data_IF_163388045271
#
_entry.id   IF_163388045271
#
_cell.length_a   1.000
_cell.length_b   1.000
_cell.length_c   1.000
_cell.angle_alpha   90.00
_cell.angle_beta   90.00
_cell.angle_gamma   90.00
#
_symmetry.space_group_name_H-M   'P 1'
#
loop_
_entity.id
_entity.type
_entity.pdbx_description
1 polymer ?
#
# COMPACT_ATOMS: atom_id res chain seq x y z
N UNK A 1 -21.63 -11.75 -27.84
CA UNK A 1 -21.04 -11.44 -26.51
C UNK A 1 -19.91 -9.88 -26.76
N UNK A 2 -19.58 -9.37 -26.48
CA UNK A 2 -19.28 -7.83 -26.32
C UNK A 2 -17.43 -8.12 -26.66
N UNK A 3 -16.71 -7.74 -27.17
CA UNK A 3 -15.51 -8.12 -27.19
C UNK A 3 -14.57 -7.92 -26.17
N UNK A 4 -15.12 -6.67 -25.55
CA UNK A 4 -13.90 -6.31 -24.37
C UNK A 4 -14.45 -7.39 -22.96
N UNK A 5 -16.21 -7.84 -23.05
CA UNK A 5 -16.26 -9.05 -22.17
C UNK A 5 -15.22 -10.32 -22.75
N UNK A 6 -14.95 -11.00 -23.58
CA UNK A 6 -14.46 -11.65 -24.61
C UNK A 6 -12.85 -11.74 -23.85
N UNK A 7 -12.34 -10.70 -23.62
CA UNK A 7 -11.10 -10.39 -23.17
C UNK A 7 -11.02 -10.40 -21.59
N UNK A 8 -12.17 -10.06 -21.15
CA UNK A 8 -12.23 -9.87 -19.74
C UNK A 8 -12.32 -11.47 -19.25
N UNK A 9 -13.38 -12.34 -20.05
CA UNK A 9 -13.07 -13.54 -19.39
C UNK A 9 -11.76 -14.68 -20.03
N UNK A 10 -11.44 -13.90 -20.83
CA UNK A 10 -9.94 -14.61 -21.47
C UNK A 10 -8.63 -14.20 -20.36
N UNK A 11 -8.63 -12.92 -19.81
CA UNK A 11 -8.20 -12.41 -18.79
C UNK A 11 -8.27 -13.23 -17.83
N UNK A 12 -9.31 -13.15 -17.04
CA UNK A 12 -9.85 -14.03 -15.92
C UNK A 12 -9.51 -15.37 -15.63
N UNK A 13 -9.16 -15.82 -17.18
CA UNK A 13 -9.35 -17.37 -17.22
C UNK A 13 -7.30 -17.67 -17.42
N UNK A 14 -6.70 -16.90 -17.86
CA UNK A 14 -5.54 -16.98 -17.96
C UNK A 14 -4.81 -16.26 -16.47
N UNK A 15 -5.69 -15.66 -15.48
CA UNK A 15 -5.28 -15.63 -14.18
C UNK A 15 -5.33 -16.97 -12.89
N UNK A 16 -5.95 -17.82 -13.96
CA UNK A 16 -6.50 -19.10 -12.79
C UNK A 16 -8.01 -18.42 -11.96
N UNK A 17 -8.67 -17.43 -12.16
CA UNK A 17 -9.34 -17.10 -11.48
C UNK A 17 -11.13 -17.38 -11.70
N UNK A 18 -11.11 -18.19 -13.04
CA UNK A 18 -11.92 -19.03 -14.07
C UNK A 18 -11.52 -20.61 -14.38
N UNK A 19 -12.82 -20.97 -14.38
CA UNK A 19 -12.17 -22.84 -14.65
C UNK A 19 -13.30 -23.25 -15.75
N UNK A 20 -14.55 -22.69 -15.92
CA UNK A 20 -14.99 -22.92 -16.92
C UNK A 20 -15.90 -22.33 -17.89
N UNK A 21 -16.30 -23.00 -18.86
CA UNK A 21 -16.12 -21.82 -20.33
C UNK A 21 -17.85 -20.74 -20.18
N UNK A 22 -18.66 -20.71 -19.20
CA UNK A 22 -19.08 -19.49 -19.20
C UNK A 22 -19.43 -19.04 -17.46
N UNK A 23 -18.50 -18.86 -16.40
CA UNK A 23 -18.78 -18.74 -15.28
C UNK A 23 -19.45 -17.28 -15.08
N UNK A 24 -20.59 -16.64 -15.81
CA UNK A 24 -21.10 -15.28 -15.58
C UNK A 24 -21.49 -15.44 -13.79
N UNK A 25 -21.88 -15.70 -13.19
CA UNK A 25 -21.91 -15.59 -11.97
C UNK A 25 -20.74 -15.93 -11.19
N UNK A 26 -19.57 -16.76 -11.53
CA UNK A 26 -18.65 -16.65 -11.03
C UNK A 26 -18.14 -15.39 -11.26
N UNK A 27 -17.91 -15.01 -12.30
CA UNK A 27 -17.40 -13.33 -12.81
C UNK A 27 -18.14 -12.45 -12.01
N UNK A 28 -19.29 -12.08 -11.84
CA UNK A 28 -20.07 -11.51 -11.06
C UNK A 28 -19.65 -11.53 -9.57
N UNK A 29 -19.60 -12.57 -8.59
CA UNK A 29 -18.66 -12.68 -7.75
C UNK A 29 -17.70 -12.54 -6.96
N UNK A 30 -16.62 -12.49 -8.41
CA UNK A 30 -15.32 -12.18 -8.20
C UNK A 30 -15.38 -10.44 -8.21
N UNK A 31 -16.11 -10.20 -9.09
CA UNK A 31 -16.24 -8.06 -8.89
C UNK A 31 -16.65 -7.60 -8.29
N UNK A 32 -17.90 -8.43 -7.58
CA UNK A 32 -18.79 -7.88 -6.76
C UNK A 32 -19.41 -7.06 -7.36
N UNK A 33 -20.06 -7.74 -8.16
CA UNK A 33 -20.76 -7.19 -9.19
C UNK A 33 -22.60 -7.63 -9.41
N UNK A 34 -23.40 -7.59 -9.89
CA UNK A 34 -24.75 -7.93 -10.29
C UNK A 34 -24.46 -9.19 -11.44
N UNK A 35 -24.75 -10.24 -11.09
CA UNK A 35 -25.06 -10.95 -12.27
C UNK A 35 -25.56 -10.36 -13.73
N UNK A 36 -26.84 -9.29 -12.95
CA UNK A 36 -27.52 -8.28 -14.29
C UNK A 36 -26.50 -7.65 -14.89
N UNK A 37 -25.53 -6.68 -13.98
CA UNK A 37 -24.60 -5.94 -14.33
C UNK A 37 -23.61 -6.77 -15.65
N UNK A 38 -23.31 -8.33 -15.07
CA UNK A 38 -22.37 -8.50 -16.12
C UNK A 38 -22.69 -9.12 -17.54
N UNK A 39 -24.03 -9.57 -17.15
CA UNK A 39 -25.11 -9.78 -18.15
C UNK A 39 -24.84 -8.40 -19.43
N UNK A 40 -25.38 -7.21 -18.72
CA UNK A 40 -25.40 -5.79 -19.55
C UNK A 40 -24.12 -5.88 -20.20
N UNK A 41 -22.98 -5.75 -19.32
CA UNK A 41 -21.77 -6.13 -19.77
C UNK A 41 -21.24 -6.72 -21.14
N UNK A 42 -22.16 -7.85 -21.36
CA UNK A 42 -21.56 -8.75 -22.30
C UNK A 42 -22.19 -8.51 -23.39
N UNK A 43 -23.51 -7.58 -23.60
CA UNK A 43 -24.37 -6.87 -24.58
C UNK A 43 -23.56 -5.65 -24.55
N UNK A 44 -23.29 -4.75 -23.69
CA UNK A 44 -23.27 -3.25 -24.16
C UNK A 44 -21.43 -2.76 -24.31
N UNK A 45 -20.96 -4.03 -23.52
CA UNK A 45 -19.42 -3.82 -23.41
C UNK A 45 -19.38 -3.14 -21.70
N UNK A 46 -17.80 -3.89 -21.96
CA UNK A 46 -17.54 -3.61 -19.92
C UNK A 46 -17.33 -2.23 -20.21
N UNK A 47 -17.95 -1.49 -18.82
CA UNK A 47 -17.93 -0.30 -18.67
C UNK A 47 -16.50 0.13 -18.55
N UNK A 48 -16.39 1.69 -18.44
CA UNK A 48 -15.06 2.36 -17.42
C UNK A 48 -14.59 1.82 -16.17
N UNK A 49 -15.69 1.75 -15.13
CA UNK A 49 -15.63 1.19 -14.07
C UNK A 49 -15.48 -0.34 -13.76
N UNK A 50 -16.56 -1.04 -14.85
CA UNK A 50 -15.86 -2.27 -14.63
C UNK A 50 -14.64 -3.09 -15.47
N UNK A 51 -13.38 -1.96 -15.97
CA UNK A 51 -12.63 -2.24 -16.72
C UNK A 51 -11.52 -1.96 -15.18
N UNK A 52 -11.70 -0.67 -14.54
CA UNK A 52 -10.88 -0.48 -13.38
C UNK A 52 -11.14 -1.99 -12.49
N UNK A 53 -12.77 -2.22 -12.01
CA UNK A 53 -12.29 -3.29 -10.95
C UNK A 53 -11.76 -4.55 -11.66
N UNK A 54 -12.45 -4.56 -13.22
CA UNK A 54 -10.91 -5.85 -13.72
C UNK A 54 -9.54 -6.07 -13.64
N UNK A 55 -9.14 -4.86 -13.47
CA UNK A 55 -7.85 -4.76 -13.14
C UNK A 55 -7.50 -4.42 -12.06
N UNK A 56 -8.30 -4.39 -10.83
CA UNK A 56 -7.66 -4.01 -9.43
C UNK A 56 -7.86 -6.11 -9.47
N UNK A 57 -9.12 -6.78 -9.77
CA UNK A 57 -9.26 -7.95 -9.14
C UNK A 57 -8.57 -9.17 -9.86
N UNK A 58 -7.98 -8.83 -11.11
CA UNK A 58 -7.46 -9.79 -11.99
C UNK A 58 -5.94 -9.63 -12.07
N UNK A 59 -5.38 -8.09 -12.24
CA UNK A 59 -4.21 -7.37 -12.61
C UNK A 59 -4.27 -7.55 -14.15
N UNK A 60 -5.34 -7.37 -14.60
CA UNK A 60 -5.53 -7.10 -16.34
C UNK A 60 -5.63 -5.40 -16.79
N UNK A 61 -4.77 -5.21 -17.89
CA UNK A 61 -4.55 -3.95 -17.88
C UNK A 61 -5.98 -3.66 -18.66
N UNK A 62 -6.23 -2.49 -18.04
CA UNK A 62 -7.83 -1.89 -18.67
C UNK A 62 -7.52 -1.12 -20.27
N UNK A 63 -5.96 -0.95 -20.61
CA UNK A 63 -5.80 -0.17 -21.68
C UNK A 63 -5.96 -1.26 -22.83
N UNK A 64 -5.59 -3.08 -22.08
CA UNK A 64 -5.72 -3.91 -23.35
C UNK A 64 -7.13 -4.31 -23.33
N UNK A 65 -7.65 -4.45 -21.96
CA UNK A 65 -9.13 -5.12 -22.33
C UNK A 65 -10.16 -3.69 -23.43
N UNK A 66 -9.83 -2.44 -23.18
CA UNK A 66 -10.74 -1.92 -23.98
C UNK A 66 -9.98 -1.99 -25.26
N UNK A 67 -8.68 -1.99 -25.91
CA UNK A 67 -8.17 -1.99 -26.95
C UNK A 67 -7.90 -2.96 -27.72
N UNK A 68 -7.51 -4.35 -26.76
CA UNK A 68 -6.47 -5.34 -27.28
C UNK A 68 -5.40 -5.08 -27.92
N UNK A 69 -4.68 -4.18 -27.80
CA UNK A 69 -3.15 -3.77 -27.88
C UNK A 69 -2.23 -3.03 -26.54
N UNK A 70 -1.10 -3.92 -26.68
CA UNK A 70 -0.47 -4.20 -25.10
C UNK A 70 -0.63 -5.65 -24.39
N UNK A 71 0.49 -5.05 -23.59
CA UNK A 71 0.28 -6.63 -22.50
C UNK A 71 -1.24 -6.84 -21.74
N UNK A 72 -1.45 -7.89 -22.01
CA UNK A 72 -3.13 -8.34 -21.51
C UNK A 72 -2.88 -7.99 -19.60
N UNK A 73 -2.13 -8.36 -19.05
CA UNK A 73 -1.25 -7.83 -17.38
C UNK A 73 -0.49 -6.35 -17.41
N UNK A 74 -0.79 -6.15 -16.51
CA UNK A 74 0.11 -4.97 -16.18
C UNK A 74 1.24 -5.88 -15.13
N UNK A 75 2.09 -5.21 -16.25
CA UNK A 75 3.54 -5.63 -15.43
C UNK A 75 3.94 -5.45 -14.13
N UNK A 76 3.80 -5.83 -13.17
CA UNK A 76 3.72 -5.70 -11.51
C UNK A 76 2.46 -5.42 -10.72
N UNK A 77 1.85 -6.19 -10.99
CA UNK A 77 0.26 -6.42 -10.43
C UNK A 77 -0.08 -8.07 -10.31
N UNK A 78 1.12 -8.37 -9.03
CA UNK A 78 0.28 -9.61 -8.67
C UNK A 78 -0.20 -8.73 -7.12
N UNK A 79 -1.42 -8.92 -6.90
CA UNK A 79 -2.48 -8.48 -5.84
C UNK A 79 -2.39 -7.11 -4.83
N UNK A 80 -3.01 -6.40 -5.41
CA UNK A 80 -3.85 -5.15 -4.15
C UNK A 80 -4.53 -5.58 -3.49
N UNK A 81 -4.43 -6.27 -2.30
CA UNK A 81 -4.80 -6.18 -1.22
C UNK A 81 -4.17 -5.51 -0.37
N UNK A 82 -4.96 -4.50 -0.14
CA UNK A 82 -4.07 -3.25 1.45
C UNK A 82 -3.32 -4.31 2.08
N UNK A 83 -2.18 -3.58 1.66
CA UNK A 83 -0.84 -4.23 2.75
C UNK A 83 -0.53 -5.48 2.89
N UNK A 84 -0.70 -6.57 2.07
CA UNK A 84 -0.07 -7.81 2.43
C UNK A 84 0.60 -8.11 1.73
N UNK A 85 2.18 -8.24 2.07
CA UNK A 85 3.04 -8.52 1.87
C UNK A 85 3.21 -9.71 1.75
N UNK A 86 3.49 -10.17 0.05
CA UNK A 86 3.74 -11.51 -0.33
C UNK A 86 5.36 -11.34 -0.57
N UNK A 87 6.07 -12.18 0.33
CA UNK A 87 7.21 -12.87 0.08
C UNK A 87 7.76 -13.88 -0.91
N UNK A 88 7.74 -13.15 -2.25
CA UNK A 88 7.82 -14.54 -3.43
C UNK A 88 9.27 -15.48 -3.39
N UNK A 89 8.29 -16.19 -3.07
CA UNK A 89 9.87 -17.73 -2.48
C UNK A 89 9.96 -17.88 -3.92
N UNK A 90 11.71 -17.28 -4.47
CA UNK A 90 12.51 -17.76 -5.02
C UNK A 90 13.23 -18.43 -4.31
N UNK A 91 13.71 -19.97 -4.25
CA UNK A 91 14.22 -21.15 -4.13
C UNK A 91 15.23 -20.78 -4.51
N UNK A 92 16.12 -19.78 -3.45
CA UNK A 92 17.69 -19.78 -3.77
C UNK A 92 18.27 -19.34 -2.58
N UNK A 93 18.77 -19.29 -1.88
CA UNK A 93 19.18 -19.12 -0.52
C UNK A 93 18.25 -19.09 0.50
N UNK A 94 18.54 -19.79 1.75
CA UNK A 94 17.69 -19.75 2.64
C UNK A 94 17.81 -18.76 3.76
N UNK A 95 18.06 -17.24 3.45
CA UNK A 95 18.43 -16.51 4.02
C UNK A 95 18.43 -15.11 3.36
N UNK A 96 17.51 -15.08 2.71
CA UNK A 96 17.26 -13.74 2.04
C UNK A 96 15.86 -12.64 2.39
N UNK A 97 16.04 -11.83 2.72
CA UNK A 97 14.87 -11.28 3.42
C UNK A 97 14.35 -9.69 2.72
N UNK A 98 13.63 -9.83 1.71
CA UNK A 98 13.25 -8.57 1.06
C UNK A 98 12.01 -7.50 1.50
N UNK A 99 12.37 -6.56 2.07
CA UNK A 99 11.94 -5.32 2.70
C UNK A 99 11.74 -4.11 1.29
N UNK A 100 10.37 -3.99 1.18
CA UNK A 100 9.37 -2.92 -0.38
C UNK A 100 9.74 -1.67 0.44
N UNK A 101 10.33 -1.00 -0.46
CA UNK A 101 10.26 0.74 -0.19
C UNK A 101 9.19 0.89 -1.39
N UNK A 102 8.47 1.76 -0.42
CA UNK A 102 7.22 2.53 -1.40
C UNK A 102 7.44 4.35 -1.41
N UNK A 103 6.91 4.79 -2.47
CA UNK A 103 6.83 6.62 -2.30
C UNK A 103 5.78 7.06 -1.94
N UNK A 104 5.73 7.34 -0.43
CA UNK A 104 4.93 8.36 -0.21
C UNK A 104 4.27 9.61 -0.70
N UNK A 105 4.89 9.99 -1.73
CA UNK A 105 4.82 11.26 -2.40
C UNK A 105 4.88 12.37 -1.82
N UNK A 106 5.31 13.37 -1.56
CA UNK A 106 5.55 14.61 -1.23
C UNK A 106 4.57 15.97 -1.49
N UNK A 107 3.99 16.30 -0.72
CA UNK A 107 3.63 17.95 -0.28
C UNK A 107 4.58 18.78 1.20
N UNK A 108 4.65 19.53 0.39
CA UNK A 108 5.26 20.15 1.48
C UNK A 108 4.50 21.40 2.49
N UNK A 109 4.59 20.78 3.78
CA UNK A 109 3.47 21.90 5.37
C UNK A 109 2.33 21.62 5.44
N UNK A 110 2.00 20.76 4.94
CA UNK A 110 0.75 19.48 5.56
C UNK A 110 0.79 18.47 5.00
N UNK A 111 -0.16 17.28 5.48
CA UNK A 111 -0.25 16.02 5.68
C UNK A 111 0.71 15.39 3.99
N UNK A 112 0.98 14.07 3.98
CA UNK A 112 1.07 13.99 2.37
C UNK A 112 -0.41 13.31 1.40
N UNK A 113 -0.84 13.80 0.57
CA UNK A 113 -2.05 13.34 -0.13
C UNK A 113 -1.49 11.62 -0.29
N UNK A 114 -2.25 11.09 0.20
CA UNK A 114 -1.97 9.28 0.03
C UNK A 114 -2.24 9.18 -1.18
N UNK A 115 -1.80 8.65 -2.41
CA UNK A 115 -2.00 8.40 -3.51
C UNK A 115 -1.98 6.92 -3.25
N UNK A 116 -3.53 6.76 -3.58
CA UNK A 116 -4.57 5.32 -3.56
C UNK A 116 -3.44 3.91 -4.48
N UNK A 117 -2.66 4.41 -4.90
CA UNK A 117 -1.39 3.07 -5.02
C UNK A 117 0.14 4.02 -4.82
N UNK A 118 0.83 3.52 -3.74
CA UNK A 118 1.78 4.09 -3.71
C UNK A 118 3.09 3.23 -4.36
N UNK A 119 3.56 3.71 -5.45
CA UNK A 119 4.81 3.18 -6.34
C UNK A 119 5.92 2.36 -5.53
N UNK A 120 6.29 1.65 -5.84
CA UNK A 120 7.31 0.76 -5.40
C UNK A 120 8.41 1.26 -6.23
N UNK A 121 9.08 1.90 -5.03
CA UNK A 121 10.44 2.64 -5.94
C UNK A 121 11.79 1.27 -5.90
N UNK A 122 11.80 0.66 -4.94
CA UNK A 122 12.67 -0.04 -4.52
C UNK A 122 12.60 -1.22 -3.74
N UNK A 123 12.91 -2.24 -3.95
CA UNK A 123 13.90 -3.02 -2.63
C UNK A 123 15.13 -3.73 -1.69
N UNK A 124 14.54 -3.64 -0.62
CA UNK A 124 16.04 -3.82 -0.16
C UNK A 124 15.99 -5.39 0.33
N UNK A 125 17.10 -5.67 -0.14
CA UNK A 125 17.58 -7.16 -0.30
C UNK A 125 18.35 -7.33 1.15
N UNK A 126 18.29 -7.96 2.18
CA UNK A 126 18.63 -8.10 3.78
C UNK A 126 19.05 -9.90 4.07
N UNK A 127 19.72 -9.93 5.08
CA UNK A 127 19.19 -11.10 5.59
C UNK A 127 19.19 -11.37 6.97
N UNK A 128 18.85 -12.33 7.83
CA UNK A 128 18.09 -12.69 8.58
C UNK A 128 18.82 -11.82 10.59
N UNK A 129 20.39 -11.78 9.71
CA UNK A 129 21.31 -11.27 10.80
C UNK A 129 21.53 -9.88 10.72
N UNK A 130 21.70 -9.27 9.25
CA UNK A 130 21.38 -8.09 9.27
C UNK A 130 20.24 -7.06 9.93
N UNK A 131 19.28 -7.88 9.75
CA UNK A 131 18.12 -7.30 10.01
C UNK A 131 17.64 -7.36 11.54
N UNK A 132 18.01 -8.31 12.18
CA UNK A 132 18.21 -8.44 14.01
C UNK A 132 19.37 -7.76 14.54
N UNK A 133 20.20 -7.60 13.70
CA UNK A 133 21.35 -6.43 14.21
C UNK A 133 20.92 -4.83 13.53
N UNK A 134 20.44 -4.25 13.29
CA UNK A 134 19.70 -3.19 12.66
C UNK A 134 18.46 -2.86 12.75
N UNK A 135 17.33 -3.71 13.16
CA UNK A 135 15.97 -3.47 13.47
C UNK A 135 15.48 -3.94 14.71
N UNK A 136 15.37 -3.32 15.34
CA UNK A 136 14.75 -3.44 17.01
C UNK A 136 13.46 -3.65 17.28
N UNK A 137 12.95 -4.64 17.88
CA UNK A 137 11.50 -5.12 17.95
C UNK A 137 10.72 -4.90 16.72
N UNK A 138 11.04 -5.70 15.95
CA UNK A 138 9.84 -5.81 14.83
C UNK A 138 9.06 -7.35 15.32
N UNK A 139 8.01 -7.46 14.80
CA UNK A 139 7.22 -8.40 14.63
C UNK A 139 7.65 -9.34 14.06
N UNK A 140 7.69 -9.70 13.02
CA UNK A 140 8.18 -10.25 11.76
C UNK A 140 8.71 -9.68 10.66
N UNK A 141 9.63 -10.44 9.68
CA UNK A 141 10.39 -9.66 8.95
C UNK A 141 9.23 -9.11 7.89
N UNK A 142 8.13 -9.80 7.58
CA UNK A 142 6.94 -10.11 6.58
C UNK A 142 6.15 -8.67 6.67
N UNK A 143 6.40 -8.28 7.54
CA UNK A 143 5.50 -7.15 8.45
C UNK A 143 6.01 -5.77 8.08
N UNK A 144 7.57 -5.78 7.80
CA UNK A 144 8.67 -4.17 7.39
C UNK A 144 7.80 -3.85 6.20
N UNK A 145 8.14 -2.89 6.22
CA UNK A 145 8.34 -1.55 4.82
C UNK A 145 8.71 -0.67 5.34
N UNK A 146 9.66 0.19 4.03
CA UNK A 146 10.30 1.45 4.10
C UNK A 146 9.41 1.92 3.08
N UNK A 147 9.25 3.30 4.02
CA UNK A 147 8.50 4.79 3.37
C UNK A 147 9.68 5.71 3.33
N UNK A 148 9.78 6.18 2.49
CA UNK A 148 10.74 7.46 2.36
C UNK A 148 10.45 8.93 3.21
N UNK A 149 10.79 9.37 4.51
CA UNK A 149 10.63 10.35 4.86
C UNK A 149 10.13 11.47 4.29
N UNK A 150 9.17 11.94 4.47
CA UNK A 150 8.65 13.59 3.90
C UNK A 150 8.11 14.73 4.72
N UNK A 151 9.02 16.18 4.05
CA UNK A 151 9.34 16.97 4.82
C UNK A 151 9.84 17.34 5.70
N UNK A 152 10.13 18.17 6.72
CA UNK A 152 11.10 18.50 7.64
C UNK A 152 10.68 18.44 8.90
N UNK A 153 9.19 18.06 9.40
CA UNK A 153 9.05 18.71 10.61
C UNK A 153 9.15 17.09 11.98
N UNK A 154 10.09 16.33 10.91
CA UNK A 154 10.49 15.10 11.79
C UNK A 154 12.16 15.52 12.22
N UNK A 155 12.57 16.46 11.87
CA UNK A 155 13.71 17.14 12.05
C UNK A 155 14.31 17.53 13.67
N UNK A 156 15.27 16.89 14.03
CA UNK A 156 16.36 16.44 13.29
C UNK A 156 16.79 14.73 13.38
N UNK A 157 15.14 13.92 13.69
CA UNK A 157 15.75 12.26 13.93
C UNK A 157 15.63 11.84 12.52
N UNK A 158 15.12 12.68 11.62
CA UNK A 158 15.94 12.01 10.03
C UNK A 158 15.40 13.47 9.48
N UNK A 159 16.03 13.14 7.54
CA UNK A 159 15.70 14.34 7.16
C UNK A 159 14.85 13.83 6.01
N UNK A 160 14.32 14.60 4.71
CA UNK A 160 13.46 14.59 4.20
C UNK A 160 14.16 13.51 2.80
N UNK A 161 13.86 12.29 2.41
CA UNK A 161 14.57 11.20 1.18
C UNK A 161 14.93 10.34 2.22
N UNK A 162 15.22 10.37 3.82
CA UNK A 162 15.58 9.25 4.22
C UNK A 162 14.91 7.68 4.37
N UNK A 163 15.00 6.60 4.14
CA UNK A 163 14.52 5.70 4.57
C UNK A 163 14.27 5.69 6.02
N UNK A 164 12.54 4.73 6.40
CA UNK A 164 11.83 4.64 7.39
C UNK A 164 11.15 3.69 7.44
N UNK A 165 11.92 2.56 8.22
CA UNK A 165 11.23 0.95 8.33
C UNK A 165 10.17 1.33 9.28
N UNK A 166 8.92 0.62 8.79
CA UNK A 166 8.20 0.50 9.32
C UNK A 166 7.14 -0.58 9.69
N UNK A 167 6.68 -0.97 11.20
CA UNK A 167 5.95 -2.67 11.02
C UNK A 167 4.60 -2.54 11.35
N UNK A 168 3.90 -2.68 10.27
CA UNK A 168 2.91 -2.92 9.75
C UNK A 168 1.64 -3.54 10.71
N UNK A 169 2.46 -4.94 11.92
CA UNK A 169 2.00 -5.04 12.75
C UNK A 169 1.00 -4.49 14.05
N UNK A 170 1.56 -3.48 14.12
CA UNK A 170 0.95 -2.27 15.47
C UNK A 170 0.28 -0.79 14.87
N UNK A 171 -0.87 -1.31 14.53
CA UNK A 171 -1.97 -0.74 13.77
C UNK A 171 -3.28 0.20 15.03
N UNK A 172 -2.53 0.04 16.12
CA UNK A 172 -2.91 0.68 17.15
C UNK A 172 -2.01 1.89 18.04
N UNK A 173 -2.29 2.91 18.71
CA UNK A 173 -1.12 3.78 19.48
C UNK A 173 -1.57 3.48 20.71
N UNK A 174 -0.61 2.48 20.95
CA UNK A 174 -0.89 1.56 22.55
C UNK A 174 0.70 2.03 23.48
N UNK A 175 1.41 2.46 23.06
CA UNK A 175 2.95 3.11 23.51
C UNK A 175 3.42 4.65 22.74
N UNK A 176 3.66 5.68 23.19
CA UNK A 176 4.57 6.40 22.58
C UNK A 176 5.59 6.14 22.01
N UNK A 177 4.97 6.86 20.80
CA UNK A 177 6.23 6.43 19.38
C UNK A 177 6.53 7.34 18.46
N UNK A 178 6.83 6.95 17.29
CA UNK A 178 6.74 7.34 15.92
C UNK A 178 6.00 6.12 15.31
N UNK A 179 4.95 6.65 14.99
CA UNK A 179 3.89 6.28 13.65
C UNK A 179 3.98 6.67 12.30
N UNK A 180 3.51 6.17 11.46
CA UNK A 180 2.91 6.14 9.92
C UNK A 180 1.30 5.62 10.33
N UNK A 181 0.77 7.28 9.63
CA UNK A 181 -0.54 6.73 10.06
C UNK A 181 -1.71 7.91 8.89
N UNK A 182 -2.73 8.35 9.12
CA UNK A 182 -2.84 8.73 8.10
C UNK A 182 -4.23 10.16 9.18
N UNK A 183 -5.09 10.91 8.71
CA UNK A 183 -6.03 11.78 9.11
C UNK A 183 -6.61 12.07 8.22
N UNK A 184 -7.82 11.22 7.74
CA UNK A 184 -8.49 11.42 6.33
C UNK A 184 -7.91 11.30 5.10
N UNK A 185 -7.75 12.18 3.94
CA UNK A 185 -6.66 12.04 3.00
C UNK A 185 -5.06 12.08 3.40
N UNK A 186 -4.87 12.45 4.98
CA UNK A 186 -3.20 12.85 4.65
C UNK A 186 -2.71 11.94 5.52
N UNK A 187 -1.49 11.67 4.66
CA UNK A 187 -0.62 10.47 5.76
C UNK A 187 0.89 11.39 6.43
N UNK A 188 0.98 11.01 7.15
CA UNK A 188 1.69 11.46 8.39
C UNK A 188 2.84 10.70 9.40
N UNK A 189 3.91 11.13 9.11
CA UNK A 189 4.78 10.39 10.18
C UNK A 189 5.44 11.07 11.60
N UNK A 190 4.86 10.97 12.75
CA UNK A 190 4.67 11.68 13.82
C UNK A 190 4.86 10.67 14.94
N UNK A 191 5.56 11.76 15.70
CA UNK A 191 5.37 11.21 17.19
C UNK A 191 3.91 11.30 17.53
N UNK A 192 3.50 10.01 18.27
CA UNK A 192 2.02 10.08 18.93
C UNK A 192 2.84 9.81 20.05
N UNK A 193 1.04 10.30 21.26
CA UNK A 193 1.55 10.42 22.48
C UNK A 193 -0.12 10.33 23.02
N UNK A 194 -0.72 8.92 23.34
CA UNK A 194 -1.82 8.98 24.22
C UNK A 194 -1.66 10.58 25.60
N UNK A 195 -2.69 10.87 25.84
CA UNK A 195 -2.93 11.65 26.64
C UNK A 195 -4.52 11.64 27.29
N UNK A 196 -4.40 10.71 28.19
CA UNK A 196 -5.57 10.51 29.16
C UNK A 196 -6.56 11.73 29.13
N UNK A 197 -7.60 11.45 28.87
CA UNK A 197 -8.81 12.26 28.71
C UNK A 197 -8.96 13.61 27.59
N UNK A 198 -7.94 13.24 26.39
CA UNK A 198 -7.82 14.62 25.87
C UNK A 198 -7.57 13.62 23.79
N UNK A 199 -7.15 12.99 24.09
CA UNK A 199 -7.50 11.72 23.03
C UNK A 199 -5.58 11.85 22.67
N UNK A 200 -5.21 11.93 21.43
CA UNK A 200 -3.57 11.74 20.91
C UNK A 200 -3.41 12.87 20.73
N UNK A 201 -2.25 12.92 21.16
CA UNK A 201 -1.32 14.29 20.76
C UNK A 201 -0.49 13.66 19.33
N UNK A 202 -0.06 14.58 18.17
CA UNK A 202 0.83 14.38 17.25
C UNK A 202 1.55 15.18 17.68
N UNK A 203 2.43 15.29 17.47
CA UNK A 203 3.88 15.96 17.87
C UNK A 203 5.27 15.70 16.87
N UNK A 204 5.55 16.83 16.48
CA UNK A 204 6.98 17.17 15.53
C UNK A 204 8.20 17.20 16.09
N UNK A 205 8.88 16.64 15.77
CA UNK A 205 10.37 16.64 16.25
C UNK A 205 10.41 18.27 15.71
N UNK A 206 10.72 18.96 14.75
CA UNK A 206 10.79 19.89 14.19
C UNK A 206 9.86 20.67 15.14
N UNK A 207 10.46 21.75 15.94
CA UNK A 207 9.50 22.89 16.78
C UNK A 207 8.70 23.81 16.61
N UNK A 208 9.44 24.16 15.00
CA UNK A 208 8.77 25.02 13.79
C UNK A 208 7.46 24.96 13.39
N UNK A 209 7.14 23.57 13.70
CA UNK A 209 5.72 23.01 14.03
C UNK A 209 5.15 22.91 14.91
N UNK A 210 3.39 23.44 14.84
CA UNK A 210 2.48 22.87 16.05
C UNK A 210 2.10 21.42 16.52
N UNK A 211 1.98 21.40 17.43
CA UNK A 211 1.70 19.79 18.27
C UNK A 211 -0.13 20.02 18.04
N UNK A 212 -0.61 18.85 17.68
CA UNK A 212 -1.75 19.02 17.25
C UNK A 212 -2.74 17.99 18.30
N UNK A 213 -4.43 17.69 18.67
CA UNK A 213 -4.60 16.59 18.56
C UNK A 213 -5.70 15.79 17.79
N UNK A 214 -5.45 14.89 18.03
CA UNK A 214 -6.78 13.40 17.29
C UNK A 214 -7.67 13.47 17.87
N UNK A 215 -8.80 13.28 17.68
CA UNK A 215 -10.08 12.97 18.60
C UNK A 215 -10.69 12.19 18.06
N UNK A 216 -11.64 11.82 18.49
CA UNK A 216 -12.51 10.47 18.56
C UNK A 216 -13.54 11.21 17.50
N UNK A 217 -13.88 12.43 16.24
CA UNK A 217 -14.54 12.86 15.45
C UNK A 217 -13.47 12.59 13.86
N UNK A 218 -12.14 12.57 13.95
CA UNK A 218 -11.59 12.13 12.77
C UNK A 218 -10.90 11.16 12.63
N UNK A 219 -11.36 10.98 11.13
CA UNK A 219 -11.00 9.82 10.63
C UNK A 219 -9.49 9.47 10.33
N UNK A 220 -8.74 8.69 11.74
CA UNK A 220 -8.13 8.37 11.76
C UNK A 220 -7.28 6.99 11.60
N UNK A 221 -6.35 6.56 11.24
CA UNK A 221 -6.09 5.34 10.89
C UNK A 221 -4.48 5.11 11.01
N UNK A 222 -3.76 4.00 11.32
CA UNK A 222 -2.85 3.93 11.96
C UNK A 222 -1.90 2.84 10.85
N UNK A 223 -1.05 2.70 10.32
CA UNK A 223 -0.20 2.07 9.01
C UNK A 223 0.57 1.07 9.51
N UNK A 224 1.45 1.65 10.87
CA UNK A 224 2.71 1.28 11.43
C UNK A 224 3.46 2.02 12.60
N UNK A 225 4.23 1.29 13.29
CA UNK A 225 5.14 1.87 14.03
C UNK A 225 6.21 1.86 13.32
N UNK A 226 6.79 3.29 13.40
CA UNK A 226 8.51 3.56 13.10
C UNK A 226 9.32 2.82 13.78
N UNK A 227 9.94 2.39 13.43
CA UNK A 227 10.80 1.39 14.35
C UNK A 227 12.67 1.67 14.11
N UNK A 228 12.54 2.30 12.65
CA UNK A 228 14.34 3.10 12.45
C UNK A 228 13.85 3.79 11.22
N UNK A 229 14.74 5.34 11.29
CA UNK A 229 15.28 5.93 10.27
C UNK A 229 17.24 6.07 9.85
N UNK A 230 17.41 6.01 8.63
CA UNK A 230 18.26 6.24 8.31
C UNK A 230 19.00 7.50 7.92
N UNK A 231 19.03 7.90 8.99
CA UNK A 231 19.45 9.70 8.87
C UNK A 231 20.88 9.78 7.74
N UNK A 232 20.40 10.51 6.63
CA UNK A 232 21.57 11.23 5.57
C UNK A 232 22.79 12.04 6.30
N UNK A 233 23.55 11.71 5.99
CA UNK A 233 24.25 13.32 6.46
C UNK A 233 25.25 14.24 5.00
N UNK A 234 25.25 15.17 4.85
CA UNK A 234 26.12 15.69 3.84
C UNK A 234 27.21 16.15 4.02
N UNK A 235 28.42 15.66 3.51
CA UNK A 235 29.71 16.17 4.08
C UNK A 235 30.45 17.04 2.92
#
# INVERSE_FOLDING_TARGET
>A
MNIKMMRLYEAARSAGKLTGDSDQAELARLLNESPQTIHNWEVRGLSKQGALNAQAVFGVNATWLNSGSGEMFVSGNKETKLFVIHSTDNKKNDNQIIISQYETGGSMGGGVELKEQPGLIQSWNVNQEWLQKNVKGFSSAKNLFIVTGFGDSMRPLYNPGDPVIVDTSVNTVDFDGVYFFRVANEGFIKRLQRIPGQGIAVISENKAYRDWIIDDSMDFEVFGRVLKAWKSEDF
#
